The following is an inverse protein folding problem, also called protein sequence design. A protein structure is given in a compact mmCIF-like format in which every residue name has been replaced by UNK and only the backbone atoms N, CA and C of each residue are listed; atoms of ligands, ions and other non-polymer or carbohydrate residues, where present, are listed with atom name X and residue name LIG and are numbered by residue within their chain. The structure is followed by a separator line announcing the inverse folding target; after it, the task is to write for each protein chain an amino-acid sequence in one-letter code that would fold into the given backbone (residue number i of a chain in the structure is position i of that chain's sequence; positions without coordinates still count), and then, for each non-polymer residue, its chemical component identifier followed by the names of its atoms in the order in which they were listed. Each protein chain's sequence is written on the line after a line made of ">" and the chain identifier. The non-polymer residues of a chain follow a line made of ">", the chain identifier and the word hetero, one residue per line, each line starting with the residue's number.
data_IF_542965113055
#
_entry.id   IF_542965113055
#
_cell.length_a   1.000
_cell.length_b   1.000
_cell.length_c   1.000
_cell.angle_alpha   90.00
_cell.angle_beta   90.00
_cell.angle_gamma   90.00
#
_symmetry.space_group_name_H-M   'P 1'
#
loop_
_entity.id
_entity.type
_entity.pdbx_description
1 polymer ?
#
# COMPACT_ATOMS: atom_id res chain seq x y z
N UNK A 1 -56.12 12.96 -32.06
CA UNK A 1 -55.11 11.80 -31.54
C UNK A 1 -53.69 12.54 -31.66
N UNK A 2 -53.14 12.38 -30.54
CA UNK A 2 -52.05 14.03 -30.45
C UNK A 2 -50.96 12.91 -30.16
N UNK A 3 -49.86 12.48 -30.82
CA UNK A 3 -48.67 11.81 -30.40
C UNK A 3 -48.15 12.47 -29.51
N UNK A 4 -47.58 12.12 -28.42
CA UNK A 4 -46.80 12.89 -27.15
C UNK A 4 -45.40 11.64 -27.89
N UNK A 5 -44.23 12.35 -28.42
CA UNK A 5 -42.87 12.22 -28.49
C UNK A 5 -42.39 12.52 -27.13
N UNK A 6 -42.02 11.12 -26.64
CA UNK A 6 -40.82 11.35 -25.31
C UNK A 6 -39.40 11.91 -25.67
N UNK A 7 -39.17 12.65 -24.91
CA UNK A 7 -37.99 13.02 -25.28
C UNK A 7 -36.79 12.11 -24.64
N UNK A 8 -36.24 11.97 -25.54
CA UNK A 8 -34.97 11.20 -25.37
C UNK A 8 -33.95 11.76 -24.50
N UNK A 9 -33.41 11.32 -23.45
CA UNK A 9 -32.81 11.92 -22.66
C UNK A 9 -31.29 11.68 -23.00
N UNK A 10 -30.49 13.24 -23.01
CA UNK A 10 -29.07 12.94 -23.57
C UNK A 10 -28.14 11.80 -22.59
N UNK A 11 -27.73 10.91 -22.83
CA UNK A 11 -27.44 10.58 -22.22
C UNK A 11 -25.65 10.98 -21.91
N UNK A 12 -25.36 11.62 -21.43
CA UNK A 12 -24.08 12.58 -21.28
C UNK A 12 -22.72 12.05 -21.70
N UNK A 13 -22.18 12.20 -22.69
CA UNK A 13 -20.98 12.00 -23.33
C UNK A 13 -19.62 11.81 -22.52
N UNK A 14 -19.59 10.70 -22.80
CA UNK A 14 -18.20 10.17 -21.87
C UNK A 14 -17.23 11.10 -22.00
N UNK A 15 -17.32 12.14 -22.59
CA UNK A 15 -16.12 13.33 -22.36
C UNK A 15 -15.21 14.46 -21.68
N UNK A 16 -15.85 14.02 -20.49
CA UNK A 16 -15.56 14.85 -18.87
C UNK A 16 -14.94 13.81 -17.80
N UNK A 17 -15.02 12.14 -17.35
CA UNK A 17 -14.53 11.44 -16.89
C UNK A 17 -13.20 11.95 -16.45
N UNK A 18 -12.69 12.07 -15.73
CA UNK A 18 -11.46 11.39 -15.03
C UNK A 18 -11.13 9.76 -15.36
N UNK A 19 -9.54 9.67 -15.78
CA UNK A 19 -9.45 7.88 -15.81
C UNK A 19 -9.92 7.65 -14.16
N UNK A 20 -9.80 5.84 -14.09
CA UNK A 20 -9.20 5.32 -12.99
C UNK A 20 -7.80 5.33 -12.48
N UNK A 21 -7.85 5.64 -11.58
CA UNK A 21 -5.97 5.60 -10.52
C UNK A 21 -5.34 4.62 -11.19
N UNK A 22 -5.50 3.20 -11.69
CA UNK A 22 -4.87 1.71 -12.23
C UNK A 22 -4.03 1.99 -13.72
N UNK A 23 -5.33 3.00 -14.54
CA UNK A 23 -5.07 3.28 -16.15
C UNK A 23 -4.12 4.84 -16.49
N UNK A 24 -3.83 5.16 -14.84
CA UNK A 24 -3.10 6.56 -15.11
C UNK A 24 -1.78 6.59 -14.63
N UNK A 25 -0.93 5.40 -14.32
CA UNK A 25 0.17 5.15 -13.34
C UNK A 25 1.29 5.80 -13.88
N UNK A 26 1.84 7.18 -14.41
CA UNK A 26 2.62 7.58 -15.05
C UNK A 26 3.98 6.56 -14.43
N UNK A 27 4.20 7.01 -13.27
CA UNK A 27 5.69 6.78 -13.17
C UNK A 27 5.88 5.15 -13.00
N UNK A 28 4.97 4.28 -12.72
CA UNK A 28 4.68 2.54 -12.79
C UNK A 28 5.33 1.84 -14.43
N UNK A 29 4.53 2.92 -15.21
CA UNK A 29 4.51 2.28 -16.44
C UNK A 29 6.19 2.74 -17.02
N UNK A 30 6.71 3.97 -16.73
CA UNK A 30 7.76 4.63 -17.22
C UNK A 30 8.60 3.39 -16.65
N UNK A 31 8.40 2.96 -15.53
CA UNK A 31 9.74 1.99 -15.06
C UNK A 31 9.23 0.34 -15.72
N UNK A 32 8.50 0.14 -15.74
CA UNK A 32 8.16 -1.01 -16.92
C UNK A 32 8.85 -0.75 -17.68
N UNK A 33 8.19 0.25 -18.88
CA UNK A 33 8.92 0.66 -20.09
C UNK A 33 10.98 0.41 -20.04
N UNK A 34 11.92 1.07 -18.73
CA UNK A 34 13.06 -0.01 -19.13
C UNK A 34 12.76 -1.18 -18.96
N UNK A 35 12.04 -2.20 -19.13
CA UNK A 35 11.85 -3.38 -19.51
C UNK A 35 11.34 -3.48 -20.45
N UNK A 36 11.04 -2.72 -21.23
CA UNK A 36 10.04 -2.83 -22.37
C UNK A 36 8.80 -3.35 -22.62
N UNK A 37 8.46 -2.57 -21.56
CA UNK A 37 6.86 -3.37 -21.59
C UNK A 37 5.87 -2.23 -20.97
N UNK A 38 4.79 -1.92 -21.40
CA UNK A 38 3.88 -0.61 -21.44
C UNK A 38 3.14 -0.66 -19.77
N UNK A 39 3.10 -1.73 -19.70
CA UNK A 39 2.45 -1.95 -18.15
C UNK A 39 3.30 -2.69 -17.28
N UNK A 40 2.75 -3.24 -16.00
CA UNK A 40 2.89 -4.04 -15.07
C UNK A 40 2.22 -5.14 -15.12
N UNK A 41 1.33 -5.40 -15.67
CA UNK A 41 0.57 -6.45 -16.03
C UNK A 41 1.05 -7.14 -17.19
N UNK A 42 1.49 -6.56 -18.33
CA UNK A 42 2.57 -7.13 -18.99
C UNK A 42 3.69 -7.96 -18.88
N UNK A 43 4.70 -7.16 -18.02
CA UNK A 43 5.94 -7.51 -17.33
C UNK A 43 5.26 -8.94 -16.33
N UNK A 44 4.34 -8.86 -15.62
CA UNK A 44 3.70 -10.05 -14.85
C UNK A 44 3.37 -11.10 -15.89
N UNK A 45 2.54 -10.90 -16.99
CA UNK A 45 2.21 -12.23 -17.92
C UNK A 45 3.21 -12.82 -18.68
N UNK A 46 4.18 -11.55 -18.72
CA UNK A 46 5.44 -12.24 -19.73
C UNK A 46 6.23 -13.43 -18.58
N UNK A 47 6.55 -13.01 -17.21
CA UNK A 47 7.04 -13.90 -16.43
C UNK A 47 6.12 -14.77 -16.03
N UNK A 48 5.23 -14.90 -16.12
CA UNK A 48 3.86 -15.86 -16.02
C UNK A 48 4.29 -16.73 -16.71
N UNK A 49 4.11 -16.37 -18.43
CA UNK A 49 4.30 -17.57 -19.54
C UNK A 49 5.43 -18.21 -19.48
N UNK A 50 6.47 -17.34 -19.06
CA UNK A 50 7.85 -18.20 -18.86
C UNK A 50 8.36 -18.75 -17.62
N UNK A 51 6.95 -19.11 -16.84
CA UNK A 51 7.20 -19.97 -15.49
C UNK A 51 8.16 -19.45 -14.50
N UNK A 52 8.69 -18.10 -14.66
CA UNK A 52 9.36 -17.53 -13.46
C UNK A 52 9.14 -16.69 -12.62
N UNK A 53 7.76 -16.56 -11.65
CA UNK A 53 7.40 -16.44 -11.61
C UNK A 53 6.89 -17.04 -9.50
N UNK A 54 7.66 -18.37 -10.02
CA UNK A 54 8.01 -19.72 -8.19
C UNK A 54 9.32 -19.46 -8.31
N UNK A 55 10.33 -18.89 -9.01
CA UNK A 55 11.67 -19.26 -8.85
C UNK A 55 12.06 -17.76 -7.59
N UNK A 56 12.45 -17.99 -6.58
CA UNK A 56 12.31 -17.18 -5.73
C UNK A 56 14.15 -17.36 -5.02
N UNK A 57 14.81 -18.16 -5.69
CA UNK A 57 16.25 -18.26 -5.22
C UNK A 57 17.52 -17.33 -6.11
N UNK A 58 18.10 -17.67 -5.09
CA UNK A 58 19.53 -17.17 -6.05
C UNK A 58 20.45 -18.60 -6.25
N UNK A 59 20.68 -18.61 -7.96
CA UNK A 59 21.41 -19.48 -8.18
C UNK A 59 23.17 -19.42 -7.87
N UNK A 60 23.89 -20.03 -8.36
CA UNK A 60 25.00 -20.89 -8.04
C UNK A 60 26.00 -19.31 -8.43
N UNK A 61 26.09 -19.24 -9.48
CA UNK A 61 26.26 -17.88 -9.71
C UNK A 61 26.05 -16.62 -8.56
N UNK A 62 25.46 -16.60 -7.79
CA UNK A 62 25.62 -15.33 -6.86
C UNK A 62 24.43 -14.14 -7.27
N UNK A 63 23.32 -14.85 -8.84
CA UNK A 63 22.36 -13.92 -9.03
C UNK A 63 21.35 -14.44 -9.08
N UNK A 64 19.91 -13.59 -8.69
CA UNK A 64 18.31 -14.04 -8.98
C UNK A 64 18.10 -14.87 -10.33
N UNK A 65 17.48 -15.68 -10.24
CA UNK A 65 16.62 -16.43 -11.65
C UNK A 65 15.52 -14.67 -11.99
N UNK A 66 15.36 -13.70 -11.38
CA UNK A 66 14.62 -12.87 -11.90
C UNK A 66 16.00 -11.97 -12.63
N UNK A 67 17.29 -11.55 -12.09
CA UNK A 67 18.21 -11.20 -13.06
C UNK A 67 18.62 -11.43 -14.29
N UNK A 68 18.58 -12.63 -14.68
CA UNK A 68 18.95 -13.27 -15.49
C UNK A 68 17.84 -13.37 -16.79
N UNK A 69 16.54 -13.22 -16.11
CA UNK A 69 15.28 -13.27 -17.42
C UNK A 69 15.17 -11.60 -17.97
N UNK A 70 15.42 -10.59 -16.84
CA UNK A 70 15.13 -9.56 -17.22
C UNK A 70 16.32 -8.53 -17.60
N UNK A 71 17.54 -8.96 -17.90
CA UNK A 71 19.13 -9.22 -18.44
C UNK A 71 18.43 -9.46 -19.75
N UNK A 72 18.18 -10.77 -19.79
CA UNK A 72 18.12 -11.24 -21.59
C UNK A 72 16.98 -10.73 -22.04
N UNK A 73 15.55 -9.97 -21.64
CA UNK A 73 14.53 -9.82 -21.82
C UNK A 73 14.84 -8.31 -23.02
N UNK A 74 14.19 -8.99 -24.07
CA UNK A 74 14.44 -7.72 -25.82
C UNK A 74 13.45 -6.21 -25.12
N UNK A 75 14.17 -5.88 -25.22
CA UNK A 75 13.58 -4.26 -24.81
C UNK A 75 14.38 -3.84 -23.76
N UNK A 76 15.30 -4.43 -22.56
CA UNK A 76 15.39 -3.83 -21.14
C UNK A 76 16.14 -2.89 -21.38
N UNK A 77 16.48 -1.67 -21.22
CA UNK A 77 17.28 -0.39 -21.16
C UNK A 77 18.48 -0.34 -20.35
N UNK A 78 17.91 -0.92 -18.77
CA UNK A 78 18.75 -1.33 -17.58
C UNK A 78 20.18 -1.73 -18.29
N UNK A 79 21.42 -1.17 -17.97
CA UNK A 79 22.61 -1.58 -18.52
C UNK A 79 22.81 -3.56 -17.58
N UNK A 80 23.48 -4.21 -18.63
CA UNK A 80 23.65 -5.54 -17.62
C UNK A 80 24.59 -5.30 -16.17
N UNK A 81 25.18 -4.73 -16.38
CA UNK A 81 26.25 -4.72 -15.09
C UNK A 81 25.26 -3.95 -13.75
N UNK A 82 24.71 -2.89 -14.16
CA UNK A 82 24.05 -1.90 -13.44
C UNK A 82 22.71 -2.83 -12.87
N UNK A 83 22.24 -3.79 -13.67
CA UNK A 83 21.13 -4.58 -13.06
C UNK A 83 22.06 -5.63 -12.13
N UNK A 84 23.45 -6.65 -12.32
CA UNK A 84 23.92 -7.34 -11.81
C UNK A 84 24.18 -6.29 -10.31
N UNK A 85 24.68 -5.36 -10.11
CA UNK A 85 24.80 -4.36 -9.11
C UNK A 85 23.52 -4.15 -8.32
N UNK A 86 22.42 -4.24 -8.80
CA UNK A 86 21.45 -3.68 -8.08
C UNK A 86 20.76 -5.64 -7.91
N UNK A 87 21.18 -6.19 -7.84
CA UNK A 87 20.58 -7.43 -7.55
C UNK A 87 21.20 -8.61 -6.65
N UNK A 88 22.72 -7.70 -6.73
CA UNK A 88 23.40 -8.28 -5.52
C UNK A 88 23.24 -7.38 -4.12
N UNK A 89 22.95 -6.44 -4.28
CA UNK A 89 22.84 -5.13 -3.47
C UNK A 89 21.05 -5.93 -2.76
N UNK A 90 20.23 -5.89 -3.90
CA UNK A 90 18.57 -6.71 -2.76
C UNK A 90 19.38 -8.12 -2.16
N UNK A 91 20.56 -8.70 -2.81
CA UNK A 91 20.75 -10.06 -1.96
C UNK A 91 21.15 -9.77 -0.59
N UNK A 92 21.93 -8.51 -0.57
CA UNK A 92 22.81 -8.05 0.89
C UNK A 92 21.51 -7.59 1.31
N UNK A 93 20.73 -6.95 1.44
CA UNK A 93 19.36 -6.39 2.07
C UNK A 93 18.42 -7.33 2.51
N UNK A 94 18.41 -8.80 1.71
CA UNK A 94 17.72 -9.94 1.96
C UNK A 94 18.27 -11.17 3.12
N UNK A 95 19.72 -11.20 3.03
CA UNK A 95 20.93 -11.51 3.73
C UNK A 95 20.44 -10.74 4.98
N UNK A 96 20.85 -9.59 5.41
CA UNK A 96 20.57 -8.60 6.37
C UNK A 96 18.74 -9.33 7.16
N UNK A 97 18.09 -8.89 5.94
CA UNK A 97 16.64 -9.39 7.18
C UNK A 97 16.64 -10.55 7.59
N UNK A 98 17.53 -11.42 7.07
CA UNK A 98 17.26 -12.97 7.15
C UNK A 98 18.35 -13.36 8.49
N UNK A 99 18.86 -12.64 9.01
CA UNK A 99 19.95 -12.76 10.21
C UNK A 99 19.13 -13.39 11.02
N UNK A 100 18.27 -12.44 11.27
CA UNK A 100 17.08 -12.47 12.49
C UNK A 100 15.99 -13.31 12.62
N UNK A 101 15.40 -13.65 11.60
CA UNK A 101 14.31 -14.24 10.91
C UNK A 101 14.31 -15.57 10.88
N UNK A 102 13.52 -16.72 11.61
CA UNK A 102 13.09 -17.69 11.07
C UNK A 102 11.69 -18.29 11.29
N UNK A 103 11.29 -18.46 10.06
CA UNK A 103 11.87 -18.97 9.13
C UNK A 103 12.61 -18.30 8.57
N UNK A 104 13.32 -18.49 7.54
CA UNK A 104 14.07 -17.46 6.36
C UNK A 104 12.67 -17.22 5.24
N UNK A 105 12.84 -15.96 5.43
CA UNK A 105 12.02 -15.10 3.75
C UNK A 105 12.94 -14.98 2.90
N UNK A 106 12.05 -15.80 1.53
CA UNK A 106 12.16 -15.42 -0.04
C UNK A 106 11.36 -14.55 -0.66
N UNK A 107 12.29 -13.66 -1.30
CA UNK A 107 11.42 -12.75 -2.21
C UNK A 107 10.28 -13.04 -2.96
N UNK A 108 9.15 -13.33 -3.07
CA UNK A 108 8.30 -13.32 -4.07
C UNK A 108 8.74 -12.30 -5.82
N UNK A 109 8.38 -13.17 -6.76
CA UNK A 109 9.01 -12.07 -8.37
C UNK A 109 8.63 -10.77 -7.78
N UNK A 110 7.27 -10.65 -7.52
CA UNK A 110 7.02 -9.10 -7.56
C UNK A 110 7.35 -8.03 -6.19
N UNK A 111 7.70 -8.82 -4.95
CA UNK A 111 8.55 -8.36 -4.05
C UNK A 111 10.15 -7.85 -4.46
N UNK A 112 10.39 -8.53 -5.77
CA UNK A 112 11.62 -8.60 -6.07
C UNK A 112 11.66 -7.48 -6.60
N UNK A 113 10.69 -7.28 -8.25
CA UNK A 113 10.44 -6.10 -8.81
C UNK A 113 10.64 -5.13 -7.75
N UNK A 114 9.57 -5.06 -7.50
CA UNK A 114 9.04 -3.64 -5.98
C UNK A 114 10.36 -3.28 -5.73
N UNK A 115 11.26 -4.21 -5.01
CA UNK A 115 12.59 -3.62 -4.42
C UNK A 115 13.83 -3.60 -5.69
N UNK A 116 13.56 -4.15 -6.47
CA UNK A 116 14.44 -3.77 -7.90
C UNK A 116 13.63 -2.31 -8.49
N UNK A 117 12.69 -1.92 -8.65
CA UNK A 117 12.39 -0.33 -9.23
C UNK A 117 12.53 1.08 -8.16
N UNK A 118 12.64 0.30 -7.05
CA UNK A 118 13.27 1.45 -5.61
C UNK A 118 14.82 1.67 -6.04
N UNK A 119 15.26 0.37 -6.27
CA UNK A 119 16.78 0.73 -6.38
C UNK A 119 17.40 1.12 -7.56
N UNK A 120 16.84 1.35 -8.77
CA UNK A 120 16.58 1.96 -10.26
C UNK A 120 16.17 3.22 -10.02
N UNK A 121 15.35 3.47 -9.20
CA UNK A 121 14.93 4.96 -8.54
C UNK A 121 15.72 5.76 -7.76
N UNK A 122 15.99 5.27 -6.50
CA UNK A 122 16.47 6.02 -5.52
C UNK A 122 18.11 5.99 -6.17
N UNK A 123 18.99 5.18 -6.87
CA UNK A 123 20.23 5.58 -7.93
C UNK A 123 19.97 6.56 -8.52
N UNK A 124 18.92 6.95 -9.49
CA UNK A 124 18.74 7.95 -10.12
C UNK A 124 18.24 9.32 -9.55
N UNK A 125 17.73 9.32 -8.41
CA UNK A 125 17.76 10.16 -7.67
C UNK A 125 19.08 10.84 -7.80
N UNK A 126 19.72 10.26 -6.36
CA UNK A 126 20.79 10.27 -5.88
C UNK A 126 21.87 10.80 -6.35
N UNK A 127 21.90 10.01 -7.77
CA UNK A 127 23.20 10.73 -8.90
C UNK A 127 22.99 11.74 -9.30
N UNK A 128 22.08 11.63 -9.69
CA UNK A 128 21.44 12.66 -11.29
C UNK A 128 20.28 13.05 -11.21
N UNK A 129 19.79 13.70 -10.23
CA UNK A 129 17.96 14.10 -9.98
C UNK A 129 17.69 14.67 -11.12
N UNK A 130 18.17 15.94 -11.72
CA UNK A 130 18.08 16.71 -12.75
C UNK A 130 18.05 15.80 -14.53
N UNK A 131 18.91 14.79 -14.85
CA UNK A 131 18.60 14.50 -15.26
C UNK A 131 17.32 12.85 -15.35
N UNK A 132 17.03 12.52 -14.57
CA UNK A 132 16.12 11.91 -14.23
C UNK A 132 14.87 12.38 -14.22
N UNK A 133 14.73 13.71 -13.94
CA UNK A 133 13.37 14.59 -13.82
C UNK A 133 13.67 15.25 -15.87
N UNK A 134 14.42 14.86 -16.43
CA UNK A 134 14.21 15.05 -17.54
C UNK A 134 13.73 14.07 -18.58
N UNK A 135 14.46 12.62 -18.22
CA UNK A 135 14.03 11.62 -18.75
C UNK A 135 12.62 11.05 -18.07
N UNK A 136 12.28 11.56 -17.05
CA UNK A 136 10.23 11.13 -16.89
C UNK A 136 10.11 12.67 -17.73
N UNK A 137 10.18 13.72 -17.76
CA UNK A 137 9.43 14.35 -18.47
C UNK A 137 9.47 13.95 -20.29
N UNK A 138 10.32 14.10 -20.70
CA UNK A 138 10.32 13.26 -21.58
C UNK A 138 9.34 11.99 -22.23
N UNK A 139 9.47 11.14 -21.15
CA UNK A 139 8.52 10.09 -21.08
C UNK A 139 7.08 10.59 -21.18
N UNK A 140 6.71 11.47 -20.51
CA UNK A 140 5.70 12.06 -20.45
C UNK A 140 5.14 12.88 -21.44
N UNK A 141 6.04 13.28 -22.58
CA UNK A 141 5.82 14.41 -23.51
C UNK A 141 5.14 13.43 -24.55
N UNK A 142 6.16 11.81 -24.58
CA UNK A 142 5.74 10.59 -25.64
C UNK A 142 4.35 10.16 -25.14
N UNK A 143 3.96 9.82 -24.14
CA UNK A 143 2.25 9.56 -23.44
C UNK A 143 1.61 10.36 -24.18
N UNK A 144 2.13 11.73 -23.61
CA UNK A 144 0.93 12.33 -23.87
C UNK A 144 0.58 12.95 -25.27
N UNK A 145 1.77 12.57 -26.52
CA UNK A 145 1.63 12.52 -27.74
C UNK A 145 0.72 11.63 -28.57
N UNK A 146 0.79 10.79 -28.13
CA UNK A 146 -0.35 9.14 -28.13
C UNK A 146 -2.10 9.46 -27.64
N UNK A 147 -2.14 10.40 -26.71
CA UNK A 147 -3.22 10.11 -26.30
C UNK A 147 -3.99 11.05 -27.04
N UNK A 148 -5.61 10.39 -27.14
CA UNK A 148 -6.62 11.42 -27.89
C UNK A 148 -6.61 12.66 -27.58
N UNK A 149 -7.08 13.34 -28.46
CA UNK A 149 -7.41 14.99 -28.02
C UNK A 149 -8.39 14.91 -27.04
N UNK A 150 -9.17 13.64 -26.58
CA UNK A 150 -10.67 13.98 -25.39
C UNK A 150 -10.17 13.42 -24.06
N UNK A 151 -8.64 12.87 -24.23
CA UNK A 151 -8.34 12.38 -23.00
C UNK A 151 -7.62 13.45 -22.06
N UNK A 152 -7.70 13.33 -21.04
CA UNK A 152 -6.83 13.93 -19.88
C UNK A 152 -5.69 13.85 -19.84
N UNK A 153 -4.64 15.32 -20.36
CA UNK A 153 -2.74 14.85 -20.31
C UNK A 153 -1.99 14.58 -19.58
N UNK A 154 -1.16 14.25 -19.13
CA UNK A 154 -0.56 13.59 -17.73
C UNK A 154 0.28 15.77 -18.04
N UNK A 155 0.16 15.68 -16.65
CA UNK A 155 1.35 16.91 -16.08
C UNK A 155 2.56 16.55 -15.90
N UNK A 156 3.58 17.79 -16.33
CA UNK A 156 5.10 17.08 -15.84
C UNK A 156 5.74 17.30 -14.77
N UNK A 157 6.52 16.74 -14.61
CA UNK A 157 7.26 15.85 -12.85
C UNK A 157 7.98 17.69 -12.29
N UNK A 158 7.63 17.65 -11.22
CA UNK A 158 8.58 18.20 -10.62
C UNK A 158 9.50 18.21 -9.76
N UNK A 159 10.56 18.64 -9.37
CA UNK A 159 11.82 18.33 -8.04
C UNK A 159 11.28 17.87 -7.26
N UNK A 160 10.36 18.12 -6.70
CA UNK A 160 8.93 17.97 -5.32
C UNK A 160 8.26 16.53 -5.66
N UNK A 161 7.95 16.33 -7.00
CA UNK A 161 7.24 15.06 -7.29
C UNK A 161 8.60 13.71 -6.96
N UNK A 162 9.46 13.88 -6.75
CA UNK A 162 10.46 12.86 -7.18
C UNK A 162 10.80 12.70 -5.15
N UNK A 163 10.60 13.31 -4.26
CA UNK A 163 10.61 12.70 -2.94
C UNK A 163 9.55 12.11 -2.43
N UNK A 164 8.67 11.42 -3.15
CA UNK A 164 7.74 10.56 -2.66
C UNK A 164 8.03 9.30 -3.32
N UNK A 165 7.65 8.11 -2.63
CA UNK A 165 7.33 6.91 -3.42
C UNK A 165 5.97 6.50 -2.90
N UNK A 166 5.11 5.56 -3.39
CA UNK A 166 4.20 5.03 -3.39
C UNK A 166 3.97 3.55 -3.77
N UNK A 167 3.86 2.73 -2.75
CA UNK A 167 3.41 1.40 -3.25
C UNK A 167 2.22 0.57 -2.89
N UNK A 168 1.30 0.43 -3.95
CA UNK A 168 0.02 0.07 -3.83
C UNK A 168 0.31 -1.54 -4.00
N UNK A 169 -0.11 -2.20 -2.58
CA UNK A 169 0.48 -3.66 -2.33
C UNK A 169 -1.38 -4.21 -1.76
N UNK A 170 -1.71 -5.27 -2.51
CA UNK A 170 -2.29 -5.91 -1.59
C UNK A 170 -2.39 -6.15 -0.35
N UNK A 171 -3.47 -6.37 0.57
CA UNK A 171 -3.16 -7.01 2.05
C UNK A 171 -2.44 -8.20 1.87
N UNK A 172 -1.46 -8.77 2.64
CA UNK A 172 -0.97 -9.84 2.67
C UNK A 172 0.01 -10.13 1.64
N UNK A 173 0.64 -9.28 0.95
CA UNK A 173 1.65 -9.35 -0.34
C UNK A 173 3.12 -9.25 0.10
N UNK A 174 3.17 -8.73 1.31
CA UNK A 174 4.61 -8.17 1.86
C UNK A 174 4.86 -6.87 2.19
N UNK A 175 3.96 -6.07 2.44
CA UNK A 175 4.36 -4.57 2.48
C UNK A 175 5.52 -4.11 3.64
N UNK A 176 5.29 -4.96 4.71
CA UNK A 176 6.38 -4.57 5.91
C UNK A 176 7.77 -4.72 5.45
N UNK A 177 8.00 -6.13 4.90
CA UNK A 177 9.36 -6.23 4.31
C UNK A 177 9.97 -5.73 3.59
N UNK A 178 8.91 -5.41 2.49
CA UNK A 178 9.76 -4.18 1.30
C UNK A 178 10.02 -2.75 1.74
N UNK A 179 9.06 -2.26 2.86
CA UNK A 179 9.60 -1.30 4.03
C UNK A 179 10.82 -1.31 4.69
N UNK A 180 11.09 -2.47 5.10
CA UNK A 180 12.37 -2.91 5.80
C UNK A 180 13.58 -2.46 4.65
N UNK A 181 13.12 -2.73 3.24
CA UNK A 181 14.41 -2.98 2.49
C UNK A 181 14.58 -1.48 1.89
N UNK A 182 13.60 -1.24 1.89
CA UNK A 182 13.28 0.14 1.63
C UNK A 182 14.18 1.12 2.25
N UNK A 183 14.08 0.92 3.90
CA UNK A 183 15.23 1.66 4.92
C UNK A 183 16.24 1.80 4.43
N UNK A 184 16.48 0.84 3.81
CA UNK A 184 18.47 0.18 3.62
C UNK A 184 18.88 0.75 2.39
N UNK A 185 17.80 0.74 1.49
CA UNK A 185 18.24 1.06 0.29
C UNK A 185 18.10 2.79 0.42
N UNK A 186 17.30 3.58 0.98
CA UNK A 186 17.26 4.55 1.27
C UNK A 186 19.10 5.29 1.62
N UNK A 187 18.95 4.52 2.80
CA UNK A 187 20.12 4.54 3.84
C UNK A 187 21.54 4.72 3.08
N UNK A 188 21.44 3.59 1.78
CA UNK A 188 22.52 3.26 0.87
C UNK A 188 22.35 4.46 -0.06
N UNK A 189 21.80 4.98 -0.38
CA UNK A 189 21.76 6.15 -1.29
C UNK A 189 22.12 7.88 -0.98
N UNK A 190 21.57 7.85 -0.25
CA UNK A 190 21.11 9.40 1.06
C UNK A 190 22.47 9.37 2.04
N UNK A 191 23.41 9.93 1.08
CA UNK A 191 24.73 10.36 2.11
C UNK A 191 24.71 11.70 2.72
N UNK A 192 23.73 12.49 2.41
CA UNK A 192 23.36 13.62 3.27
C UNK A 192 22.41 13.60 4.66
N UNK A 193 22.47 12.40 4.87
CA UNK A 193 21.85 12.18 6.47
C UNK A 193 20.31 12.32 6.08
N UNK A 194 19.83 12.74 7.37
CA UNK A 194 18.49 12.64 7.78
C UNK A 194 18.37 13.22 9.39
N UNK A 195 17.46 14.08 9.43
CA UNK A 195 16.89 14.16 10.99
C UNK A 195 16.47 12.90 11.52
N UNK A 196 15.24 12.12 11.36
CA UNK A 196 14.78 11.27 11.87
C UNK A 196 14.34 10.33 10.66
N UNK A 197 13.93 9.11 11.37
CA UNK A 197 13.43 8.03 10.54
C UNK A 197 11.89 7.43 11.19
N UNK A 198 10.72 8.17 10.60
CA UNK A 198 9.40 8.37 11.25
C UNK A 198 8.75 7.32 10.57
N UNK A 199 7.62 6.29 10.96
CA UNK A 199 6.86 5.45 10.64
C UNK A 199 5.78 6.11 11.54
N UNK A 200 4.45 6.28 10.44
CA UNK A 200 3.38 6.84 10.73
C UNK A 200 2.01 5.98 10.41
N UNK A 201 1.55 5.40 11.33
CA UNK A 201 0.43 4.27 11.74
C UNK A 201 -0.89 5.26 11.41
N UNK A 202 -2.18 4.62 11.48
CA UNK A 202 -3.26 5.40 11.96
C UNK A 202 -3.63 5.23 13.67
N UNK A 203 -3.19 3.95 13.78
CA UNK A 203 -3.95 3.05 15.36
C UNK A 203 -2.98 2.89 15.79
N UNK A 204 -2.72 2.28 17.20
CA UNK A 204 -2.08 2.25 18.20
C UNK A 204 -1.77 0.34 17.66
N UNK A 205 -2.59 0.00 17.66
CA UNK A 205 -2.47 -1.84 17.18
C UNK A 205 -1.31 -1.66 15.74
N UNK A 206 -1.30 -1.29 15.04
CA UNK A 206 -0.62 -1.61 14.02
C UNK A 206 0.38 -0.70 14.16
N UNK A 207 0.84 0.31 15.09
CA UNK A 207 1.87 0.75 15.79
C UNK A 207 2.89 -0.55 16.02
N UNK A 208 1.90 -1.38 17.12
CA UNK A 208 2.61 -2.58 17.96
C UNK A 208 2.90 -3.58 17.11
N UNK A 209 2.47 -3.82 16.15
CA UNK A 209 2.97 -5.53 14.84
C UNK A 209 3.96 -4.62 14.01
N UNK A 210 4.19 -2.91 13.76
CA UNK A 210 4.90 -2.52 13.40
C UNK A 210 6.72 -3.11 14.12
N UNK A 211 6.22 -2.63 15.24
CA UNK A 211 7.59 -2.71 16.41
C UNK A 211 7.84 -4.14 16.85
N UNK A 212 7.21 -4.81 16.36
CA UNK A 212 7.48 -6.35 16.70
C UNK A 212 8.24 -6.75 15.27
N UNK A 213 7.57 -6.40 13.88
CA UNK A 213 8.10 -7.14 13.16
C UNK A 213 10.04 -6.21 12.88
N UNK A 214 9.74 -4.69 13.21
CA UNK A 214 11.17 -4.53 13.28
C UNK A 214 12.50 -5.10 13.99
N UNK A 215 11.56 -5.56 15.19
CA UNK A 215 12.71 -6.67 16.19
C UNK A 215 12.76 -7.51 15.39
N UNK A 216 12.14 -8.49 14.67
CA UNK A 216 12.61 -9.89 13.91
C UNK A 216 13.31 -9.55 12.42
N UNK A 217 13.15 -8.32 11.82
CA UNK A 217 14.53 -7.74 11.13
C UNK A 217 15.61 -7.46 11.35
N UNK A 218 16.03 -7.18 12.99
CA UNK A 218 16.98 -6.27 13.44
C UNK A 218 17.31 -5.16 13.35
N UNK A 219 15.79 -4.85 13.00
CA UNK A 219 16.16 -3.19 13.10
C UNK A 219 16.04 -2.02 14.35
N UNK A 220 16.62 -1.44 14.59
CA UNK A 220 16.24 -0.71 16.13
C UNK A 220 15.18 0.73 15.95
N UNK A 221 13.70 -0.19 16.44
CA UNK A 221 12.91 0.90 16.65
C UNK A 221 11.68 1.07 17.84
N UNK A 222 11.42 2.35 18.19
CA UNK A 222 10.56 2.91 19.52
C UNK A 222 9.44 3.15 18.98
N UNK A 223 8.57 2.85 19.93
CA UNK A 223 7.01 3.65 20.08
C UNK A 223 7.13 5.32 20.97
N UNK A 224 7.15 6.03 19.95
CA UNK A 224 6.75 7.71 20.24
C UNK A 224 5.78 7.85 21.73
N UNK A 225 6.72 7.99 22.73
CA UNK A 225 5.97 8.43 23.81
C UNK A 225 6.56 7.26 25.29
N UNK A 226 7.19 6.04 24.82
CA UNK A 226 7.79 4.74 26.08
C UNK A 226 8.56 5.44 26.56
N UNK A 227 9.28 6.44 26.15
CA UNK A 227 10.54 6.83 26.29
C UNK A 227 10.58 8.13 26.78
N UNK A 228 10.99 9.05 27.51
CA UNK A 228 11.42 10.50 28.33
C UNK A 228 10.96 10.89 27.23
N UNK A 229 10.20 11.65 26.30
CA UNK A 229 9.67 12.63 25.40
C UNK A 229 10.69 12.81 24.36
N UNK A 230 10.79 14.15 23.75
CA UNK A 230 11.34 14.47 23.16
C UNK A 230 13.34 14.51 23.90
N UNK A 231 13.67 14.63 25.02
CA UNK A 231 14.48 14.68 25.57
C UNK A 231 15.55 13.76 25.72
N UNK A 232 14.76 12.60 25.37
CA UNK A 232 15.55 11.06 24.66
C UNK A 232 15.86 11.44 23.20
N UNK A 233 15.28 12.06 22.40
CA UNK A 233 15.84 11.92 20.91
C UNK A 233 17.30 12.61 20.70
N UNK A 234 18.22 11.89 20.78
CA UNK A 234 19.05 11.80 20.21
C UNK A 234 19.70 12.04 19.02
N UNK A 235 19.53 13.28 18.46
CA UNK A 235 19.75 13.88 16.81
C UNK A 235 20.78 12.90 16.51
N UNK A 236 20.34 12.00 15.46
CA UNK A 236 21.60 11.55 14.72
C UNK A 236 22.64 11.01 15.11
N UNK A 237 22.60 9.37 14.82
CA UNK A 237 23.70 7.89 14.84
C UNK A 237 23.15 6.84 14.76
N UNK A 238 22.12 6.36 15.29
CA UNK A 238 21.20 5.18 15.35
C UNK A 238 20.12 5.13 14.53
N UNK A 239 20.36 3.97 13.71
CA UNK A 239 19.11 3.58 12.40
C UNK A 239 18.12 3.37 13.31
N UNK A 240 17.30 4.18 14.24
CA UNK A 240 16.37 3.97 15.16
C UNK A 240 15.09 4.54 14.63
N UNK A 241 13.81 4.00 14.21
CA UNK A 241 12.63 3.68 13.51
C UNK A 241 11.93 4.45 14.85
N UNK A 242 11.25 5.68 14.76
CA UNK A 242 10.31 6.25 15.50
C UNK A 242 9.30 5.54 15.05
N UNK A 243 8.18 4.78 15.77
CA UNK A 243 6.65 4.87 15.46
C UNK A 243 5.54 5.36 15.99
N UNK A 244 5.01 6.21 15.18
CA UNK A 244 3.95 6.91 15.35
C UNK A 244 2.75 6.65 15.05
N UNK A 245 1.83 7.20 16.07
CA UNK A 245 0.42 7.06 15.53
C UNK A 245 -0.29 8.46 14.73
N UNK A 246 -1.03 8.73 13.75
CA UNK A 246 -1.07 9.96 12.95
C UNK A 246 -1.80 11.01 13.79
N UNK A 247 -2.86 10.39 15.26
CA UNK A 247 -3.57 11.17 15.86
C UNK A 247 -2.63 11.70 16.65
N UNK A 248 -1.80 11.61 17.27
CA UNK A 248 -0.62 11.84 17.59
C UNK A 248 0.17 13.18 17.49
N UNK A 249 -0.09 13.59 16.06
CA UNK A 249 0.68 14.90 15.03
C UNK A 249 -0.05 15.81 15.04
N UNK A 250 0.24 17.08 15.48
CA UNK A 250 -0.65 18.12 15.81
C UNK A 250 -0.10 19.05 14.89
N UNK A 251 -0.58 20.13 14.36
CA UNK A 251 0.33 21.73 13.67
C UNK A 251 1.05 22.49 15.04
N UNK A 252 -0.29 22.17 16.62
CA UNK A 252 0.28 22.90 17.92
C UNK A 252 0.50 22.36 18.59
N UNK A 253 0.87 21.91 20.27
CA UNK A 253 0.87 21.15 20.95
C UNK A 253 -0.59 21.73 21.99
N UNK A 254 -1.79 20.86 22.14
CA UNK A 254 -2.96 20.84 22.68
C UNK A 254 -2.64 20.31 23.90
N UNK A 255 -2.43 20.81 25.08
CA UNK A 255 -2.60 20.57 26.80
C UNK A 255 -1.41 19.40 27.06
N UNK A 256 -1.75 18.66 28.37
CA UNK A 256 -0.41 18.00 28.73
C UNK A 256 -0.18 16.89 28.06
N UNK A 257 -0.97 16.24 26.94
CA UNK A 257 -1.23 14.98 26.43
C UNK A 257 0.09 14.55 25.53
N UNK A 258 0.39 13.11 25.20
CA UNK A 258 1.76 12.64 24.24
C UNK A 258 1.15 13.12 22.97
N UNK A 259 0.97 14.46 23.22
CA UNK A 259 1.16 15.15 21.03
C UNK A 259 1.96 16.05 21.02
N UNK A 260 2.48 15.93 19.84
CA UNK A 260 4.25 16.35 19.56
C UNK A 260 3.47 17.31 18.19
N UNK A 261 4.19 18.84 18.27
CA UNK A 261 4.14 19.54 16.62
C UNK A 261 4.87 19.00 15.86
N UNK A 262 4.38 18.83 14.80
CA UNK A 262 5.39 18.35 13.78
C UNK A 262 6.75 19.17 13.23
N UNK A 263 6.60 19.99 13.75
CA UNK A 263 8.01 21.41 13.50
C UNK A 263 9.08 20.91 14.60
N UNK A 264 8.55 19.90 15.37
CA UNK A 264 9.71 19.23 16.68
C UNK A 264 10.24 18.24 15.86
N UNK A 265 10.58 17.42 14.79
CA UNK A 265 10.51 17.04 14.13
C UNK A 265 11.74 17.41 12.90
N UNK A 266 12.02 18.40 12.84
CA UNK A 266 12.56 19.09 11.49
C UNK A 266 11.42 18.55 10.50
N UNK A 267 12.33 19.56 9.02
CA UNK A 267 11.66 19.17 7.90
C UNK A 267 12.33 17.91 7.04
N UNK A 268 13.86 17.63 7.32
CA UNK A 268 14.43 16.65 6.65
C UNK A 268 14.51 15.12 7.28
N UNK A 269 12.96 14.51 7.28
CA UNK A 269 12.74 13.63 8.14
C UNK A 269 12.70 12.58 6.38
N UNK A 270 12.96 11.05 6.83
CA UNK A 270 13.18 9.63 6.13
C UNK A 270 11.52 9.14 6.95
N UNK A 271 10.16 9.36 6.18
CA UNK A 271 8.88 8.95 6.27
C UNK A 271 8.18 8.12 5.80
N UNK A 272 8.12 7.14 6.40
CA UNK A 272 7.12 5.69 6.02
C UNK A 272 5.66 6.29 6.43
N UNK A 273 4.69 5.77 5.64
CA UNK A 273 3.69 5.91 5.92
C UNK A 273 2.80 4.34 5.28
N UNK A 274 2.48 3.87 6.30
CA UNK A 274 1.39 2.30 6.25
C UNK A 274 0.23 2.74 6.60
N UNK A 275 -0.59 2.48 5.62
CA UNK A 275 -2.41 2.43 5.05
C UNK A 275 -2.35 3.98 5.00
N UNK A 276 -1.59 4.86 3.88
CA UNK A 276 -1.74 6.23 3.54
C UNK A 276 -2.82 6.60 3.36
N UNK A 277 -3.72 5.68 2.39
CA UNK A 277 -5.19 6.39 2.64
C UNK A 277 -5.80 6.67 3.59
N UNK A 278 -5.60 6.28 4.59
CA UNK A 278 -6.43 6.76 5.81
C UNK A 278 -6.43 8.56 5.97
N UNK A 279 -4.94 8.65 5.58
CA UNK A 279 -4.51 10.11 5.85
C UNK A 279 -5.04 10.96 4.76
N UNK A 280 -4.70 10.56 3.66
CA UNK A 280 -4.53 11.31 2.22
C UNK A 280 -5.94 12.04 1.75
N UNK A 281 -7.06 11.44 2.25
CA UNK A 281 -8.37 12.42 1.89
C UNK A 281 -8.68 14.32 2.98
N UNK A 282 -7.58 14.07 3.89
CA UNK A 282 -7.69 15.35 5.19
C UNK A 282 -6.38 16.14 4.61
N UNK A 283 -7.24 17.28 4.81
CA UNK A 283 -6.07 18.12 4.03
C UNK A 283 -4.55 18.61 5.33
N UNK A 284 -5.10 19.04 6.10
CA UNK A 284 -4.34 18.67 7.15
C UNK A 284 -3.70 17.46 7.20
N UNK A 285 -3.83 16.27 7.14
CA UNK A 285 -2.80 15.16 7.38
C UNK A 285 -2.12 15.41 6.25
N UNK A 286 -2.51 15.37 4.65
CA UNK A 286 -1.47 15.89 3.52
C UNK A 286 -0.68 16.68 4.00
N UNK A 287 -1.09 17.98 4.78
CA UNK A 287 -0.21 19.03 5.20
C UNK A 287 1.09 18.92 6.23
N UNK A 288 0.92 18.07 7.09
CA UNK A 288 1.43 17.65 8.29
C UNK A 288 2.43 16.60 7.62
N UNK A 289 2.14 15.99 6.46
CA UNK A 289 3.03 14.33 6.42
C UNK A 289 4.13 15.68 5.17
N UNK A 290 3.95 16.76 4.33
CA UNK A 290 4.50 17.17 3.50
C UNK A 290 5.81 18.13 4.63
N UNK A 291 4.92 19.02 5.78
CA UNK A 291 6.07 19.38 6.38
C UNK A 291 7.31 17.93 7.29
N UNK A 292 6.63 17.38 7.44
CA UNK A 292 7.77 16.46 7.68
C UNK A 292 8.54 15.65 7.18
N UNK A 293 8.31 16.03 5.94
CA UNK A 293 9.55 15.24 4.93
C UNK A 293 9.72 16.34 3.60
N UNK A 294 9.65 17.93 4.22
CA UNK A 294 9.78 19.37 3.18
C UNK A 294 11.29 18.64 2.63
N UNK A 295 11.90 18.85 3.03
CA UNK A 295 13.40 18.24 2.69
C UNK A 295 14.02 17.04 2.66
N UNK A 296 12.78 16.21 3.28
CA UNK A 296 13.18 14.91 3.54
C UNK A 296 12.71 13.75 2.06
N UNK A 297 12.60 12.57 2.14
CA UNK A 297 11.44 11.13 1.26
C UNK A 297 10.47 10.97 2.46
N UNK A 298 10.06 10.47 1.42
CA UNK A 298 8.38 9.71 1.66
C UNK A 298 8.40 8.06 1.44
N UNK A 299 7.88 7.10 1.96
CA UNK A 299 7.82 5.90 1.37
C UNK A 299 5.99 6.20 2.03
N UNK A 300 5.40 5.49 0.79
CA UNK A 300 3.73 5.53 1.08
C UNK A 300 3.46 3.88 0.82
N UNK A 301 2.48 3.29 2.01
CA UNK A 301 2.26 1.63 1.43
C UNK A 301 0.51 1.73 1.65
N UNK A 302 -0.08 1.39 0.44
CA UNK A 302 -1.61 0.72 0.79
C UNK A 302 -2.08 0.05 0.39
N UNK A 303 -3.02 -0.57 0.45
CA UNK A 303 -3.80 -1.71 -0.33
C UNK A 303 -5.32 -1.03 -1.44
N UNK A 304 -5.18 0.00 -1.00
CA UNK A 304 -6.57 0.95 -1.26
C UNK A 304 -6.45 2.26 -1.83
N UNK A 305 -5.25 2.62 -2.05
CA UNK A 305 -5.54 4.01 -2.92
C UNK A 305 -6.41 4.36 -3.84
N UNK A 306 -6.71 2.80 -4.86
CA UNK A 306 -7.86 3.23 -5.96
C UNK A 306 -8.99 3.41 -5.48
N UNK A 307 -9.33 3.11 -4.50
CA UNK A 307 -10.38 3.57 -3.39
C UNK A 307 -10.93 5.27 -3.09
N UNK A 308 -9.76 5.49 -2.75
CA UNK A 308 -9.84 6.96 -1.88
C UNK A 308 -9.99 7.86 -3.36
N UNK A 309 -8.67 7.38 -4.36
CA UNK A 309 -8.42 8.37 -5.44
C UNK A 309 -9.97 8.13 -6.43
N UNK A 310 -10.23 7.07 -6.30
CA UNK A 310 -11.96 7.19 -7.56
C UNK A 310 -12.78 7.38 -6.88
N UNK A 311 -13.02 7.22 -5.25
CA UNK A 311 -14.10 7.83 -4.85
C UNK A 311 -13.81 8.89 -4.20
N UNK A 312 -13.13 10.24 -4.28
CA UNK A 312 -13.02 11.45 -4.09
C UNK A 312 -13.76 12.18 -4.66
N UNK A 313 -13.99 12.89 -3.82
CA UNK A 313 -15.61 13.98 -4.26
C UNK A 313 -14.46 14.91 -5.61
N UNK A 314 -15.46 15.25 -6.62
CA UNK A 314 -14.85 15.29 -8.18
C UNK A 314 -13.82 16.24 -8.02
N UNK A 315 -13.67 17.48 -7.32
CA UNK A 315 -13.01 18.89 -7.41
C UNK A 315 -11.74 18.35 -6.48
N UNK A 316 -11.56 17.09 -5.51
CA UNK A 316 -10.38 16.81 -5.10
C UNK A 316 -9.63 15.84 -5.50
N UNK A 317 -10.61 14.91 -6.55
CA UNK A 317 -10.20 14.26 -7.45
C UNK A 317 -9.14 14.07 -8.50
N UNK A 318 -9.04 15.10 -9.05
CA UNK A 318 -8.02 15.61 -10.16
C UNK A 318 -6.69 15.36 -9.28
N UNK A 319 -6.39 16.03 -8.34
CA UNK A 319 -5.46 16.41 -7.42
C UNK A 319 -4.95 15.13 -7.10
N UNK A 320 -5.75 14.24 -6.63
CA UNK A 320 -5.19 13.26 -5.75
C UNK A 320 -4.81 12.24 -7.03
N UNK A 321 -5.45 11.66 -8.04
CA UNK A 321 -5.06 11.32 -9.29
C UNK A 321 -3.60 11.56 -9.80
N UNK A 322 -3.29 13.46 -10.11
CA UNK A 322 -2.37 13.66 -10.52
C UNK A 322 -0.91 13.27 -9.42
N UNK A 323 -1.09 13.62 -8.17
CA UNK A 323 -0.13 13.18 -6.98
C UNK A 323 0.42 11.44 -7.46
N UNK A 324 -0.76 10.59 -7.16
CA UNK A 324 -0.82 9.32 -7.25
C UNK A 324 -0.25 8.61 -8.46
N UNK A 325 -0.62 9.23 -9.50
CA UNK A 325 0.11 8.76 -10.73
C UNK A 325 1.55 8.91 -11.05
N UNK A 326 1.83 9.90 -10.41
CA UNK A 326 3.37 10.41 -10.34
C UNK A 326 4.34 9.36 -9.16
N UNK A 327 3.26 9.09 -7.96
CA UNK A 327 3.97 8.96 -6.96
C UNK A 327 4.24 7.47 -7.40
N UNK A 328 3.17 6.41 -7.58
CA UNK A 328 3.01 5.03 -6.90
C UNK A 328 3.96 4.40 -8.17
N UNK A 329 5.26 4.08 -7.47
CA UNK A 329 5.95 3.21 -8.37
C UNK A 329 6.05 2.20 -8.67
N UNK A 330 5.18 1.20 -7.87
CA UNK A 330 5.17 -0.47 -7.64
C UNK A 330 3.39 -0.16 -7.69
N UNK A 331 2.61 -1.26 -8.27
CA UNK A 331 1.76 -1.39 -8.15
C UNK A 331 1.41 -3.24 -8.39
N UNK A 332 1.32 -3.87 -7.23
CA UNK A 332 0.54 -4.99 -7.01
C UNK A 332 -0.59 -4.85 -6.53
N UNK A 333 -1.69 -4.23 -6.94
CA UNK A 333 -2.88 -4.10 -5.94
C UNK A 333 -3.71 -5.52 -6.22
N UNK A 334 -4.92 -5.55 -5.06
CA UNK A 334 -5.97 -6.72 -5.22
C UNK A 334 -6.00 -7.77 -6.97
N UNK A 335 -6.39 -7.01 -7.55
CA UNK A 335 -6.32 -7.65 -9.28
C UNK A 335 -5.30 -8.54 -9.70
N UNK A 336 -4.12 -8.01 -9.24
CA UNK A 336 -2.82 -8.75 -9.60
C UNK A 336 -2.46 -10.00 -8.77
N UNK A 337 -2.40 -9.95 -7.55
CA UNK A 337 -2.52 -10.76 -6.33
C UNK A 337 -3.26 -11.89 -6.63
N UNK A 338 -5.12 -11.60 -6.75
CA UNK A 338 -5.84 -12.53 -7.11
C UNK A 338 -5.40 -13.46 -8.17
N UNK A 339 -5.31 -12.66 -9.16
CA UNK A 339 -4.68 -13.15 -11.03
C UNK A 339 -3.25 -14.27 -10.37
N UNK A 340 -2.50 -14.15 -9.48
CA UNK A 340 -1.59 -15.00 -9.24
C UNK A 340 -2.20 -16.16 -7.92
N UNK A 341 -2.95 -16.22 -7.57
CA UNK A 341 -4.09 -16.90 -6.53
C UNK A 341 -3.43 -17.03 -5.43
N UNK A 342 -3.28 -16.01 -4.81
CA UNK A 342 -2.94 -15.61 -3.60
C UNK A 342 -4.34 -15.30 -3.24
N UNK A 343 -5.06 -14.50 -3.63
CA UNK A 343 -6.12 -13.60 -3.20
C UNK A 343 -7.36 -14.54 -3.02
N UNK A 344 -8.65 -14.61 -2.35
CA UNK A 344 -9.60 -15.54 -1.91
C UNK A 344 -10.90 -14.91 -2.81
N UNK A 345 -11.69 -16.13 -3.10
CA UNK A 345 -13.21 -16.12 -3.37
C UNK A 345 -13.77 -15.07 -2.31
N UNK A 346 -15.21 -14.95 -2.51
CA UNK A 346 -16.04 -13.94 -1.83
C UNK A 346 -17.21 -14.21 -2.37
N UNK A 347 -18.06 -14.73 -1.30
CA UNK A 347 -19.89 -14.71 -2.08
C UNK A 347 -19.95 -13.47 -1.07
N UNK A 348 -21.14 -12.19 -1.87
CA UNK A 348 -21.95 -11.64 -0.62
C UNK A 348 -23.15 -12.06 -1.36
N UNK A 349 -24.07 -12.43 0.12
CA UNK A 349 -25.55 -12.22 -0.05
C UNK A 349 -26.01 -11.41 0.71
N UNK A 350 -26.51 -10.46 -0.31
CA UNK A 350 -27.85 -9.31 0.25
C UNK A 350 -28.93 -9.72 0.34
N UNK A 351 -29.32 -9.59 1.50
CA UNK A 351 -30.86 -9.71 1.53
C UNK A 351 -31.62 -8.31 0.79
N UNK A 352 -32.62 -8.14 0.27
CA UNK A 352 -33.48 -6.83 -0.28
C UNK A 352 -34.33 -6.19 0.79
N UNK A 353 -34.18 -7.07 1.58
CA UNK A 353 -35.30 -6.66 3.20
C UNK A 353 -34.83 -6.92 4.18
N UNK A 354 -35.08 -5.43 5.23
CA UNK A 354 -34.61 -5.09 6.46
C UNK A 354 -35.37 -5.76 7.47
N UNK A 355 -36.10 -6.58 7.33
CA UNK A 355 -37.20 -6.69 8.62
C UNK A 355 -36.79 -7.42 9.32
N UNK A 356 -36.79 -8.17 10.61
CA UNK A 356 -36.19 -8.35 12.27
C UNK A 356 -36.11 -10.21 11.49
N UNK A 357 -37.23 -10.77 11.22
CA UNK A 357 -37.12 -11.85 10.82
C UNK A 357 -35.94 -12.37 10.01
N UNK A 358 -35.69 -11.66 8.52
CA UNK A 358 -34.65 -11.86 7.74
C UNK A 358 -33.36 -11.86 8.48
N UNK A 359 -33.04 -10.67 9.43
CA UNK A 359 -32.25 -10.62 10.33
C UNK A 359 -31.27 -12.24 10.91
N UNK A 360 -32.25 -12.68 11.28
CA UNK A 360 -32.39 -14.28 12.12
C UNK A 360 -32.24 -15.12 11.18
N UNK A 361 -32.85 -14.97 10.41
CA UNK A 361 -32.46 -16.17 8.86
C UNK A 361 -31.15 -15.86 8.42
N UNK A 362 -30.56 -14.85 8.18
CA UNK A 362 -28.93 -14.25 7.87
C UNK A 362 -28.07 -14.55 8.33
N UNK A 363 -28.50 -14.72 9.92
CA UNK A 363 -27.13 -14.76 11.04
C UNK A 363 -27.29 -16.79 11.29
N UNK A 364 -27.91 -16.81 11.19
CA UNK A 364 -28.92 -19.10 11.56
C UNK A 364 -27.87 -19.21 9.97
N UNK A 365 -27.99 -18.77 8.58
CA UNK A 365 -27.30 -19.37 7.64
C UNK A 365 -26.06 -19.17 7.73
N UNK A 366 -25.30 -18.00 8.22
CA UNK A 366 -24.19 -18.19 8.24
C UNK A 366 -23.48 -18.85 9.29
N UNK A 367 -24.52 -18.98 10.23
CA UNK A 367 -23.83 -19.93 11.60
C UNK A 367 -23.33 -21.27 10.80
N UNK A 368 -24.65 -21.85 10.19
CA UNK A 368 -24.51 -23.13 9.50
C UNK A 368 -23.05 -23.29 8.77
N UNK A 369 -23.48 -22.27 7.45
CA UNK A 369 -22.04 -21.91 6.82
C UNK A 369 -20.86 -22.06 7.73
N UNK A 370 -20.56 -21.30 8.95
CA UNK A 370 -19.21 -21.38 9.61
C UNK A 370 -19.13 -22.36 10.05
N UNK A 371 -19.79 -23.71 11.21
CA UNK A 371 -19.51 -24.39 11.22
C UNK A 371 -19.65 -25.68 10.48
N UNK A 372 -19.64 -25.82 9.07
CA UNK A 372 -19.47 -26.49 8.30
C UNK A 372 -18.03 -26.37 7.70
N UNK A 373 -17.57 -24.52 7.81
CA UNK A 373 -16.05 -24.41 7.84
C UNK A 373 -15.24 -24.96 8.43
N UNK A 374 -15.80 -25.46 10.14
CA UNK A 374 -14.89 -25.24 10.73
C UNK A 374 -14.96 -27.12 11.29
N UNK A 375 -15.66 -27.75 10.92
CA UNK A 375 -15.93 -29.48 10.42
C UNK A 375 -14.57 -29.57 9.41
N UNK A 376 -15.10 -29.24 8.28
CA UNK A 376 -13.97 -29.31 7.33
C UNK A 376 -12.48 -28.69 7.43
N UNK A 377 -12.43 -27.68 8.02
CA UNK A 377 -11.16 -27.30 8.98
C UNK A 377 -10.51 -28.54 10.03
N UNK A 378 -11.10 -28.83 10.72
CA UNK A 378 -10.67 -30.17 11.75
C UNK A 378 -10.49 -31.05 10.82
N UNK A 379 -11.34 -31.58 10.10
CA UNK A 379 -11.29 -33.03 9.43
C UNK A 379 -9.49 -32.85 8.33
N UNK A 380 -9.57 -31.62 7.82
CA UNK A 380 -7.85 -31.67 6.68
C UNK A 380 -7.65 -30.71 7.21
N UNK A 381 -7.24 -30.07 8.61
CA UNK A 381 -5.86 -29.62 9.25
C UNK A 381 -4.72 -30.19 8.42
N UNK A 382 -4.00 -31.29 8.30
CA UNK A 382 -2.96 -31.70 7.71
C UNK A 382 -2.43 -31.04 6.65
N UNK A 383 -4.10 -31.26 5.11
CA UNK A 383 -4.01 -30.60 4.14
C UNK A 383 -4.07 -29.53 4.05
N UNK A 384 -3.83 -28.51 5.22
CA UNK A 384 -4.23 -26.63 5.20
C UNK A 384 -3.07 -26.32 5.83
N UNK A 385 -2.26 -27.05 6.59
CA UNK A 385 -1.26 -26.64 7.20
C UNK A 385 -0.10 -25.98 6.09
N UNK A 386 0.25 -26.69 5.04
CA UNK A 386 1.80 -26.04 3.67
C UNK A 386 1.06 -25.01 3.41
N UNK A 387 -0.66 -24.61 3.37
CA UNK A 387 -1.05 -23.25 3.01
C UNK A 387 -1.39 -22.01 4.07
N UNK A 388 -1.00 -22.29 5.41
CA UNK A 388 -0.99 -21.23 6.55
C UNK A 388 -2.39 -21.48 6.49
N UNK A 389 -3.34 -21.97 6.35
CA UNK A 389 -4.93 -21.81 6.51
C UNK A 389 -4.78 -22.27 7.55
N UNK A 390 -5.56 -20.88 8.47
CA UNK A 390 -5.50 -21.07 10.14
C UNK A 390 -7.26 -21.30 10.25
N UNK A 391 -8.07 -21.85 11.19
CA UNK A 391 -8.93 -21.59 11.58
C UNK A 391 -10.23 -21.04 11.73
N UNK A 392 -11.62 -21.07 10.79
CA UNK A 392 -12.80 -20.52 10.52
C UNK A 392 -13.06 -19.26 11.51
N UNK A 393 -12.80 -17.89 11.03
CA UNK A 393 -13.12 -16.56 11.88
C UNK A 393 -14.39 -16.27 11.74
N UNK A 394 -15.26 -16.41 12.22
CA UNK A 394 -16.78 -15.36 11.80
C UNK A 394 -16.53 -13.90 12.71
N UNK A 395 -16.87 -13.24 11.88
CA UNK A 395 -16.92 -11.25 12.49
C UNK A 395 -17.68 -10.98 11.87
N UNK A 396 -18.52 -9.87 13.14
CA UNK A 396 -19.54 -9.31 13.24
C UNK A 396 -19.06 -7.74 12.39
N UNK A 397 -19.35 -6.91 11.71
CA UNK A 397 -19.44 -5.50 11.63
C UNK A 397 -20.64 -4.66 12.10
N UNK A 398 -20.61 -3.98 12.55
CA UNK A 398 -21.89 -3.66 13.16
C UNK A 398 -21.53 -2.16 13.05
N UNK A 399 -22.56 -0.73 12.61
CA UNK A 399 -22.67 0.46 12.71
C UNK A 399 -22.75 1.55 14.02
N UNK A 400 -23.26 0.26 15.44
CA UNK A 400 -22.75 1.18 16.61
C UNK A 400 -22.40 0.02 17.62
N UNK A 401 -21.83 0.13 18.74
CA UNK A 401 -21.73 -0.23 19.97
C UNK A 401 -21.78 0.59 20.93
N UNK A 402 -22.55 1.69 21.16
CA UNK A 402 -23.53 2.30 21.78
C UNK A 402 -24.78 2.91 21.48
N UNK A 403 -25.82 2.41 22.47
CA UNK A 403 -26.91 2.30 21.87
C UNK A 403 -27.20 4.43 21.74
N UNK A 404 -28.32 4.61 20.65
CA UNK A 404 -28.61 5.43 19.91
C UNK A 404 -28.43 6.53 21.25
N UNK A 405 -28.35 8.14 20.76
CA UNK A 405 -27.68 8.78 21.63
C UNK A 405 -29.38 9.57 21.57
N UNK A 406 -30.32 9.28 20.97
CA UNK A 406 -31.76 10.20 20.97
C UNK A 406 -32.60 9.26 21.99
N UNK A 407 -33.39 10.05 22.76
CA UNK A 407 -34.70 10.09 23.96
C UNK A 407 -35.41 8.69 22.89
N UNK A 408 -35.65 9.21 21.60
CA UNK A 408 -36.67 7.76 20.79
C UNK A 408 -36.00 6.82 20.82
N UNK A 409 -34.43 6.52 20.98
CA UNK A 409 -33.91 5.42 20.16
C UNK A 409 -33.48 4.23 21.58
N UNK A 410 -34.06 4.92 22.19
CA UNK A 410 -33.53 3.71 23.79
C UNK A 410 -34.00 2.38 24.03
N UNK A 411 -35.03 2.16 23.09
CA UNK A 411 -35.48 0.77 23.01
C UNK A 411 -34.90 0.03 21.91
N UNK A 412 -33.59 0.50 20.77
CA UNK A 412 -32.84 0.09 20.36
C UNK A 412 -31.88 -0.89 20.48
N UNK A 413 -32.00 -2.04 20.75
CA UNK A 413 -30.16 -2.86 21.12
C UNK A 413 -29.16 -2.32 20.18
N UNK A 414 -28.28 -2.44 20.33
CA UNK A 414 -27.17 -2.01 20.10
C UNK A 414 -26.86 -3.30 19.11
N UNK A 415 -25.86 -3.23 18.10
CA UNK A 415 -25.71 -4.50 17.27
C UNK A 415 -24.99 -5.49 18.10
N UNK A 416 -24.13 -5.11 19.06
CA UNK A 416 -23.81 -6.43 19.60
C UNK A 416 -24.76 -6.87 20.82
N UNK A 417 -25.60 -6.76 21.29
CA UNK A 417 -26.67 -7.03 21.81
C UNK A 417 -27.98 -8.05 20.84
N UNK A 418 -28.38 -7.32 19.51
CA UNK A 418 -28.46 -8.35 18.72
C UNK A 418 -27.98 -9.75 18.43
N UNK A 419 -26.46 -9.54 18.14
CA UNK A 419 -25.68 -10.92 17.86
C UNK A 419 -25.78 -11.65 19.30
N UNK A 420 -25.84 -11.76 20.69
CA UNK A 420 -25.94 -11.79 21.78
C UNK A 420 -27.23 -12.64 21.89
N UNK A 421 -28.49 -11.61 21.94
CA UNK A 421 -29.69 -12.29 22.05
C UNK A 421 -30.09 -13.17 21.03
N UNK A 422 -29.29 -12.90 19.87
CA UNK A 422 -29.45 -14.61 18.44
C UNK A 422 -28.79 -15.53 19.42
N UNK A 423 -27.22 -15.52 19.72
CA UNK A 423 -26.66 -16.80 20.24
C UNK A 423 -27.54 -17.40 21.53
N UNK A 424 -27.95 -16.35 22.40
CA UNK A 424 -29.15 -17.00 23.38
C UNK A 424 -30.29 -17.50 23.08
N UNK A 425 -30.54 -17.08 22.21
CA UNK A 425 -32.13 -18.05 21.53
C UNK A 425 -31.69 -19.35 20.79
N UNK A 426 -30.43 -19.35 20.02
CA UNK A 426 -30.26 -20.48 19.80
C UNK A 426 -29.38 -21.50 20.63
N UNK A 427 -28.47 -21.35 21.35
CA UNK A 427 -27.84 -22.02 22.30
C UNK A 427 -29.33 -22.50 23.79
#
# INVERSE_FOLDING_TARGET
>A
MASTRKSVGNRPTRRNQLPLLQDSLILNRFFCGLFGMEAFKDLRDYLRLGGHTEQEDWGYDGHHAMFHVLRNKPGCAVPPERLAEYDLRIKDYLDRLNRFRTPRVRLRYFQYLAVLFTEIYLDRLFNDKERFLAELNAFIEQENDILSRSQPTYVPFTGEDLDKLTFWMATGSGKTLIMHINLWQYMHYNENGHDNILLVTPHEGLSRQHLAEFRKSGIAAKYYGETDGLAGFRIGTDLSVTVIEITKLREEKQGSGLSVEVDAFGPNNLLFVDEGHRGASGEVWRELRRRLAEDGFTFEYSATFGQIVNGAAKGKRKALLEEYSKAILFDYSYPHFYQDGYGKDYHIVNLKDETNTFNDWMLLSNLMSYCEQCLVYEEQREAFRPYNIEKPLWVFVGHSVTGGRSQQDKDTLTDVQEIVAFFQAFL
#
